data_IF_108975068150
#
_entry.id   IF_108975068150
#
_cell.length_a   1.000
_cell.length_b   1.000
_cell.length_c   1.000
_cell.angle_alpha   90.00
_cell.angle_beta   90.00
_cell.angle_gamma   90.00
#
_symmetry.space_group_name_H-M   'P 1'
#
loop_
_entity.id
_entity.type
_entity.pdbx_description
1 polymer ?
#
# COMPACT_ATOMS: atom_id res chain seq x y z
N UNK A 1 -60.95 -34.56 -5.80
CA UNK A 1 -60.34 -32.93 -5.90
C UNK A 1 -59.36 -33.00 -4.71
N UNK A 2 -57.86 -33.25 -5.60
CA UNK A 2 -57.16 -33.23 -4.42
C UNK A 2 -56.24 -32.07 -5.18
N UNK A 3 -55.74 -30.78 -3.83
CA UNK A 3 -55.08 -29.79 -4.13
C UNK A 3 -53.88 -29.76 -3.60
N UNK A 4 -52.93 -29.81 -4.53
CA UNK A 4 -51.56 -29.97 -4.33
C UNK A 4 -51.06 -28.51 -4.04
N UNK A 5 -50.72 -27.95 -2.66
CA UNK A 5 -50.08 -26.94 -2.37
C UNK A 5 -48.44 -27.18 -2.15
N UNK A 6 -47.90 -26.46 -3.49
CA UNK A 6 -46.79 -26.26 -3.99
C UNK A 6 -46.06 -25.33 -2.86
N UNK A 7 -45.58 -25.53 -1.89
CA UNK A 7 -44.41 -24.87 -0.82
C UNK A 7 -43.25 -24.41 -1.27
N UNK A 8 -43.43 -23.59 -2.36
CA UNK A 8 -42.07 -22.54 -3.32
C UNK A 8 -41.15 -22.43 -1.35
N UNK A 9 -39.92 -22.74 -1.21
CA UNK A 9 -39.13 -22.92 -0.44
C UNK A 9 -38.08 -22.06 -1.19
N UNK A 10 -38.42 -20.28 -0.09
CA UNK A 10 -37.34 -18.94 -0.68
C UNK A 10 -36.32 -19.38 -0.39
N UNK A 11 -35.25 -19.35 -1.04
CA UNK A 11 -33.87 -20.02 -0.82
C UNK A 11 -33.39 -18.66 -0.29
N UNK A 12 -32.10 -18.61 0.93
CA UNK A 12 -31.89 -17.59 1.63
C UNK A 12 -30.92 -16.39 1.41
N UNK A 13 -30.92 -14.91 1.44
CA UNK A 13 -30.26 -13.97 1.05
C UNK A 13 -28.95 -13.79 2.08
N UNK A 14 -28.76 -14.93 2.80
CA UNK A 14 -27.50 -14.74 3.88
C UNK A 14 -26.20 -14.81 3.40
N UNK A 15 -25.78 -15.44 2.50
CA UNK A 15 -24.40 -15.85 2.03
C UNK A 15 -23.65 -14.07 1.30
N UNK A 16 -24.36 -13.42 1.10
CA UNK A 16 -23.71 -12.14 0.31
C UNK A 16 -23.49 -11.50 1.12
N UNK A 17 -23.75 -11.26 2.76
CA UNK A 17 -23.77 -10.11 3.30
C UNK A 17 -22.03 -10.70 4.08
N UNK A 18 -21.77 -11.75 4.42
CA UNK A 18 -20.37 -12.33 5.19
C UNK A 18 -19.07 -12.44 4.11
N UNK A 19 -19.10 -12.28 2.49
CA UNK A 19 -18.42 -12.18 1.55
C UNK A 19 -17.70 -10.48 1.29
N UNK A 20 -18.86 -9.42 1.76
CA UNK A 20 -18.77 -7.88 1.87
C UNK A 20 -17.64 -7.83 3.08
N UNK A 21 -17.93 -8.36 4.38
CA UNK A 21 -17.34 -8.06 5.30
C UNK A 21 -15.69 -8.73 5.59
N UNK A 22 -15.82 -9.75 4.99
CA UNK A 22 -13.98 -10.47 4.61
C UNK A 22 -13.65 -9.78 3.88
N UNK A 23 -14.10 -8.80 2.78
CA UNK A 23 -13.14 -7.91 1.78
C UNK A 23 -12.87 -7.16 2.30
N UNK A 24 -13.81 -6.13 3.29
CA UNK A 24 -13.34 -5.28 3.72
C UNK A 24 -12.50 -5.70 4.91
N UNK A 25 -12.58 -6.46 6.06
CA UNK A 25 -11.46 -6.51 6.68
C UNK A 25 -10.09 -7.35 6.09
N UNK A 26 -9.99 -7.85 5.19
CA UNK A 26 -8.94 -8.29 4.09
C UNK A 26 -8.16 -6.78 3.48
N UNK A 27 -9.08 -6.21 2.91
CA UNK A 27 -8.39 -4.55 2.34
C UNK A 27 -7.96 -3.82 3.77
N UNK A 28 -8.95 -3.64 4.47
CA UNK A 28 -8.42 -3.00 5.59
C UNK A 28 -7.02 -3.43 6.60
N UNK A 29 -6.77 -4.85 6.67
CA UNK A 29 -5.46 -5.46 7.27
C UNK A 29 -4.73 -4.93 5.98
N UNK A 30 -4.51 -5.38 4.67
CA UNK A 30 -3.68 -4.93 3.63
C UNK A 30 -3.48 -3.28 3.72
N UNK A 31 -4.38 -2.43 4.01
CA UNK A 31 -4.00 -1.17 4.18
C UNK A 31 -3.22 -0.38 5.24
N UNK A 32 -3.52 -1.35 6.55
CA UNK A 32 -2.57 -0.90 7.31
C UNK A 32 -1.27 -1.40 7.08
N UNK A 33 -1.02 -2.99 6.99
CA UNK A 33 0.01 -3.05 6.21
C UNK A 33 0.91 -2.41 5.51
N UNK A 34 0.39 -1.95 4.27
CA UNK A 34 0.89 -0.61 3.28
C UNK A 34 1.33 0.46 4.26
N UNK A 35 0.63 0.71 5.18
CA UNK A 35 0.55 2.28 6.33
C UNK A 35 1.75 1.92 7.20
N UNK A 36 2.06 0.97 7.61
CA UNK A 36 3.05 0.99 8.70
C UNK A 36 4.31 0.77 8.00
N UNK A 37 4.13 0.16 6.66
CA UNK A 37 5.62 0.41 5.84
C UNK A 37 6.29 1.39 5.49
N UNK A 38 4.83 2.00 5.51
CA UNK A 38 5.31 3.94 4.60
C UNK A 38 5.62 4.95 5.82
N UNK A 39 6.44 4.71 6.29
CA UNK A 39 6.94 5.80 7.05
C UNK A 39 7.56 7.35 6.60
N UNK A 40 7.71 8.54 7.24
CA UNK A 40 8.69 9.24 6.36
C UNK A 40 10.27 8.99 7.10
N UNK A 41 9.98 7.88 7.76
CA UNK A 41 11.71 7.81 8.40
C UNK A 41 12.17 6.44 7.24
N UNK A 42 11.10 6.00 6.44
CA UNK A 42 11.77 5.07 5.60
C UNK A 42 12.29 6.15 3.81
N UNK A 43 12.22 7.17 4.23
CA UNK A 43 12.73 8.12 3.16
C UNK A 43 13.93 8.15 2.92
N UNK A 44 14.23 7.91 2.13
CA UNK A 44 15.89 7.51 1.84
C UNK A 44 15.95 8.53 1.24
N UNK A 45 16.99 9.95 1.26
CA UNK A 45 17.32 10.93 0.82
C UNK A 45 17.80 10.98 -0.76
N UNK A 46 17.20 11.81 -1.13
CA UNK A 46 16.67 11.80 -2.75
C UNK A 46 18.02 11.57 -3.86
N UNK A 47 19.47 12.14 -2.96
CA UNK A 47 21.05 12.06 -3.75
C UNK A 47 21.25 10.50 -3.51
N UNK A 48 20.88 9.53 -2.54
CA UNK A 48 21.37 8.51 -2.33
C UNK A 48 20.27 7.99 -3.54
N UNK A 49 18.59 8.26 -3.73
CA UNK A 49 17.70 7.20 -4.61
C UNK A 49 18.53 7.73 -5.94
N UNK A 50 19.05 8.83 -6.01
CA UNK A 50 19.30 9.14 -7.66
C UNK A 50 20.57 8.22 -8.01
N UNK A 51 21.65 8.05 -7.15
CA UNK A 51 22.82 7.52 -7.01
C UNK A 51 23.87 8.25 -7.45
N UNK A 52 24.02 9.56 -6.83
CA UNK A 52 24.64 10.91 -6.71
C UNK A 52 25.41 10.88 -5.11
N UNK A 53 26.59 11.38 -5.79
CA UNK A 53 27.88 10.55 -4.63
C UNK A 53 28.05 12.12 -4.16
N UNK A 54 27.34 12.75 -2.91
CA UNK A 54 27.61 14.03 -2.54
C UNK A 54 29.30 14.15 -2.63
N UNK A 55 30.19 13.75 -2.30
CA UNK A 55 31.50 13.60 -2.29
C UNK A 55 32.67 14.40 -3.63
N UNK A 56 31.72 13.62 -4.88
CA UNK A 56 32.12 13.89 -5.94
C UNK A 56 31.83 15.28 -7.05
N UNK A 57 31.35 15.58 -6.08
CA UNK A 57 30.13 16.66 -6.97
C UNK A 57 29.00 15.65 -7.23
N UNK A 58 27.89 16.72 -8.04
CA UNK A 58 26.76 16.17 -8.70
C UNK A 58 26.75 15.32 -9.27
N UNK A 59 28.12 14.05 -9.50
CA UNK A 59 28.03 13.51 -10.62
C UNK A 59 27.16 12.20 -10.45
N UNK A 60 26.59 11.50 -11.09
CA UNK A 60 26.38 10.21 -10.94
C UNK A 60 27.20 8.87 -11.32
N UNK A 61 27.46 8.23 -9.36
CA UNK A 61 28.55 7.30 -9.21
C UNK A 61 28.70 6.39 -10.39
N UNK A 62 29.60 6.19 -10.68
CA UNK A 62 30.17 5.29 -11.97
C UNK A 62 29.74 4.01 -11.64
N UNK A 63 29.70 3.38 -10.43
CA UNK A 63 29.08 2.50 -9.66
C UNK A 63 27.67 1.95 -9.69
N UNK A 64 26.79 3.18 -10.16
CA UNK A 64 25.45 3.29 -9.62
C UNK A 64 24.72 2.25 -10.69
N UNK A 65 25.70 1.96 -12.16
CA UNK A 65 24.97 1.46 -13.09
C UNK A 65 25.78 0.22 -13.20
N UNK A 66 25.34 -1.07 -13.47
CA UNK A 66 25.65 -2.33 -13.58
C UNK A 66 26.06 -2.32 -15.25
N UNK A 67 27.33 -2.35 -15.35
CA UNK A 67 27.39 -2.51 -16.27
C UNK A 67 26.60 -3.91 -17.32
N UNK A 68 25.99 -3.50 -18.74
CA UNK A 68 25.15 -4.35 -19.10
C UNK A 68 25.82 -6.02 -19.24
N UNK A 69 25.53 -7.18 -18.69
CA UNK A 69 26.15 -8.52 -18.09
C UNK A 69 25.67 -9.45 -19.92
N UNK A 70 27.23 -9.11 -20.46
CA UNK A 70 27.08 -10.07 -22.07
C UNK A 70 26.44 -11.37 -21.79
N UNK A 71 26.35 -11.95 -21.16
CA UNK A 71 25.79 -12.99 -21.01
C UNK A 71 25.01 -13.30 -20.11
N UNK A 72 23.68 -14.22 -20.46
CA UNK A 72 22.36 -14.13 -19.95
C UNK A 72 22.83 -15.71 -19.18
N UNK A 73 22.52 -16.00 -18.47
CA UNK A 73 22.67 -17.27 -17.41
C UNK A 73 21.46 -17.58 -17.41
N UNK A 74 21.36 -19.15 -17.44
CA UNK A 74 19.69 -20.04 -17.88
C UNK A 74 19.50 -19.63 -16.45
N UNK A 75 19.98 -19.07 -14.93
CA UNK A 75 19.72 -19.04 -13.69
C UNK A 75 19.83 -17.97 -13.12
N UNK A 76 19.56 -16.39 -15.04
CA UNK A 76 19.33 -15.37 -14.41
C UNK A 76 18.15 -14.91 -14.43
N UNK A 77 17.00 -15.43 -14.66
CA UNK A 77 15.34 -14.63 -14.33
C UNK A 77 14.71 -14.82 -12.65
N UNK A 78 15.53 -15.34 -12.03
CA UNK A 78 15.18 -16.03 -10.79
C UNK A 78 16.20 -14.70 -9.57
N UNK A 79 17.22 -14.62 -10.54
CA UNK A 79 18.31 -13.74 -9.82
C UNK A 79 17.37 -12.59 -9.72
N UNK A 80 17.35 -12.21 -11.49
CA UNK A 80 16.43 -10.26 -11.26
C UNK A 80 15.47 -10.65 -10.59
N UNK A 81 14.23 -11.49 -10.65
CA UNK A 81 13.51 -11.11 -10.26
C UNK A 81 13.17 -11.41 -8.66
N UNK A 82 14.62 -11.62 -8.28
CA UNK A 82 14.96 -11.86 -6.32
C UNK A 82 15.47 -10.00 -6.36
N UNK A 83 16.44 -9.88 -7.22
CA UNK A 83 16.94 -8.44 -7.25
C UNK A 83 15.68 -6.89 -7.05
N UNK A 84 14.88 -7.47 -7.95
CA UNK A 84 13.27 -6.64 -8.18
C UNK A 84 12.93 -6.15 -7.52
N UNK A 85 12.37 -7.30 -6.55
CA UNK A 85 11.95 -7.44 -5.66
C UNK A 85 12.54 -7.12 -4.37
N UNK A 86 13.56 -6.74 -4.25
CA UNK A 86 15.00 -6.10 -2.89
C UNK A 86 14.63 -5.03 -3.14
N UNK A 87 15.23 -4.53 -4.53
CA UNK A 87 14.65 -2.72 -4.87
C UNK A 87 13.90 -2.32 -4.51
N UNK A 88 13.04 -2.62 -4.95
CA UNK A 88 11.55 -2.50 -5.26
C UNK A 88 10.86 -1.90 -2.91
N UNK A 89 11.68 -3.02 -2.34
CA UNK A 89 10.97 -3.35 -0.92
C UNK A 89 11.54 -2.12 -0.41
N UNK A 90 12.89 -1.63 -0.69
CA UNK A 90 14.21 -0.75 -0.04
C UNK A 90 13.65 0.50 -0.21
N UNK A 91 13.75 0.77 -1.73
CA UNK A 91 13.28 2.20 -1.88
C UNK A 91 11.72 2.54 -2.03
N UNK A 92 10.51 1.35 -1.53
CA UNK A 92 8.78 1.80 -1.86
C UNK A 92 8.70 2.92 -1.19
N UNK A 93 8.90 3.87 -0.38
CA UNK A 93 8.36 4.88 -0.30
C UNK A 93 9.13 6.20 -1.08
N UNK A 94 10.06 6.36 -1.42
CA UNK A 94 11.18 6.93 -2.85
C UNK A 94 9.44 6.29 -3.99
N UNK A 95 9.23 5.47 -4.30
CA UNK A 95 8.36 4.76 -5.36
C UNK A 95 6.87 5.87 -5.32
N UNK A 96 6.38 6.08 -3.82
CA UNK A 96 4.73 5.77 -3.73
C UNK A 96 5.09 7.41 -3.74
N UNK A 97 6.23 8.54 -3.47
CA UNK A 97 6.15 9.59 -3.70
C UNK A 97 6.31 10.10 -5.14
N UNK A 98 7.14 9.30 -5.87
CA UNK A 98 7.10 9.51 -7.37
C UNK A 98 5.72 9.45 -8.40
N UNK A 99 5.27 7.83 -7.70
CA UNK A 99 3.80 7.87 -8.00
C UNK A 99 2.77 9.01 -7.88
N UNK A 100 2.73 9.55 -6.52
CA UNK A 100 2.09 10.67 -5.99
C UNK A 100 2.00 11.56 -6.60
N UNK A 101 3.61 12.24 -6.99
CA UNK A 101 4.25 13.22 -7.79
C UNK A 101 3.59 13.08 -9.51
N UNK A 102 3.53 11.88 -10.13
CA UNK A 102 3.19 11.64 -11.22
C UNK A 102 2.01 11.64 -11.30
N UNK A 103 1.11 11.33 -9.92
CA UNK A 103 -0.53 11.64 -10.41
C UNK A 103 -0.85 12.96 -10.53
N UNK A 104 -0.19 13.67 -9.54
CA UNK A 104 -0.83 14.97 -9.51
C UNK A 104 -0.33 15.84 -10.67
N UNK A 105 0.72 15.34 -11.61
CA UNK A 105 1.02 15.62 -12.80
C UNK A 105 -0.18 15.33 -14.06
N UNK A 106 -0.09 14.08 -14.02
CA UNK A 106 -1.18 13.78 -14.71
C UNK A 106 -2.39 14.63 -14.41
N UNK A 107 -3.22 14.12 -13.29
CA UNK A 107 -4.84 15.08 -12.85
C UNK A 107 -3.97 16.75 -13.50
N UNK A 108 -3.09 17.45 -13.47
CA UNK A 108 -2.95 18.68 -13.96
C UNK A 108 -3.25 18.47 -15.15
N UNK A 109 -2.95 17.64 -16.07
CA UNK A 109 -2.73 17.46 -17.23
C UNK A 109 -4.13 17.76 -18.12
N UNK A 110 -5.35 16.49 -17.07
CA UNK A 110 -6.68 16.70 -17.85
C UNK A 110 -7.32 17.20 -16.96
N UNK A 111 -7.63 18.58 -16.81
CA UNK A 111 -8.49 19.11 -15.95
C UNK A 111 -9.93 18.87 -16.16
N UNK A 112 -10.57 18.55 -16.98
CA UNK A 112 -11.45 17.93 -17.62
C UNK A 112 -12.07 16.47 -16.42
N UNK A 113 -10.96 15.54 -16.37
CA UNK A 113 -11.42 14.84 -15.37
C UNK A 113 -11.69 14.84 -14.12
N UNK A 114 -10.72 16.36 -13.75
CA UNK A 114 -11.11 16.75 -12.37
C UNK A 114 -12.32 17.11 -11.86
N UNK A 115 -12.61 17.90 -13.05
CA UNK A 115 -13.99 18.52 -13.36
C UNK A 115 -15.15 17.28 -13.34
N UNK A 116 -14.95 16.41 -13.71
CA UNK A 116 -15.89 15.36 -13.83
C UNK A 116 -15.96 14.78 -12.90
N UNK A 117 -14.56 14.13 -12.09
CA UNK A 117 -15.06 13.34 -10.77
C UNK A 117 -15.48 14.89 -9.52
N UNK A 118 -14.77 15.99 -9.62
CA UNK A 118 -15.74 17.01 -8.83
C UNK A 118 -17.29 16.75 -8.86
N UNK A 119 -17.46 17.17 -10.30
CA UNK A 119 -19.71 17.16 -10.09
C UNK A 119 -20.06 15.97 -9.95
N UNK A 120 -19.07 14.38 -9.88
CA UNK A 120 -19.77 13.20 -9.68
C UNK A 120 -20.11 13.02 -8.14
N UNK A 121 -18.75 14.03 -7.52
CA UNK A 121 -18.91 14.28 -6.50
C UNK A 121 -19.41 14.85 -5.33
N UNK A 122 -19.81 15.60 -5.98
CA UNK A 122 -20.82 17.08 -5.65
C UNK A 122 -22.12 16.19 -5.93
N UNK A 123 -22.56 15.58 -6.63
CA UNK A 123 -23.38 14.84 -7.01
C UNK A 123 -24.25 14.17 -5.36
N UNK A 124 -23.12 13.02 -5.56
CA UNK A 124 -23.01 12.50 -4.11
C UNK A 124 -23.37 13.28 -2.56
N UNK A 125 -22.81 13.98 -2.48
CA UNK A 125 -22.81 14.78 -1.40
C UNK A 125 -24.12 15.52 -1.58
N UNK A 126 -24.79 15.75 -2.55
CA UNK A 126 -26.23 16.51 -2.56
C UNK A 126 -27.22 15.25 -2.26
N UNK A 127 -27.06 14.08 -3.25
CA UNK A 127 -28.09 12.99 -2.97
C UNK A 127 -27.30 12.57 -0.87
N UNK A 128 -26.23 12.57 -0.86
CA UNK A 128 -26.22 12.11 0.99
C UNK A 128 -27.50 13.57 1.58
N UNK A 129 -27.37 14.72 1.39
CA UNK A 129 -27.93 15.62 2.05
C UNK A 129 -29.40 15.57 1.19
N UNK A 130 -29.65 15.55 0.66
CA UNK A 130 -31.16 14.41 0.63
C UNK A 130 -31.94 13.90 0.96
N UNK A 131 -31.26 12.89 1.38
CA UNK A 131 -31.50 11.58 2.17
C UNK A 131 -31.81 12.52 4.00
N UNK A 132 -31.15 13.42 4.59
CA UNK A 132 -30.76 14.03 5.37
C UNK A 132 -32.07 14.70 5.84
N UNK A 133 -32.21 15.21 4.70
CA UNK A 133 -33.24 16.86 4.46
C UNK A 133 -34.66 16.61 3.79
N UNK A 134 -35.36 16.33 4.31
CA UNK A 134 -36.77 16.87 3.82
C UNK A 134 -36.86 18.26 2.83
N UNK A 135 -36.44 17.74 1.62
CA UNK A 135 -36.58 18.76 0.51
C UNK A 135 -37.92 19.15 -0.06
N UNK A 136 -38.59 20.31 0.37
CA UNK A 136 -39.54 20.84 -0.17
C UNK A 136 -39.19 21.51 -1.13
N UNK A 137 -39.48 21.55 -2.79
CA UNK A 137 -39.42 22.64 -3.96
C UNK A 137 -40.59 23.00 -4.36
N UNK A 138 -41.11 23.76 -3.78
CA UNK A 138 -42.62 24.84 -4.56
C UNK A 138 -43.92 23.91 -4.32
N UNK A 139 -43.75 23.53 -2.94
CA UNK A 139 -44.98 22.49 -2.36
C UNK A 139 -44.54 21.22 -2.90
N UNK A 140 -44.20 20.72 -3.34
CA UNK A 140 -43.68 19.29 -3.85
C UNK A 140 -42.66 18.67 -2.88
N UNK A 141 -42.70 17.68 -2.57
CA UNK A 141 -41.86 17.15 -1.81
C UNK A 141 -41.37 15.90 -2.84
N UNK A 142 -40.09 16.16 -2.72
CA UNK A 142 -38.73 15.61 -3.94
C UNK A 142 -38.99 14.55 -3.77
N UNK A 143 -39.36 13.70 -2.53
CA UNK A 143 -39.35 12.51 -2.39
C UNK A 143 -40.08 11.64 -2.56
N UNK A 144 -40.99 12.12 -2.91
CA UNK A 144 -42.38 11.40 -3.55
C UNK A 144 -42.33 11.12 -5.04
N UNK A 145 -41.31 12.05 -5.56
CA UNK A 145 -41.42 11.82 -7.32
C UNK A 145 -40.26 10.97 -7.82
N UNK A 146 -38.96 10.74 -6.99
CA UNK A 146 -38.30 9.43 -7.35
C UNK A 146 -37.29 9.35 -6.23
N UNK A 147 -37.92 7.49 -5.91
CA UNK A 147 -37.82 7.11 -5.09
C UNK A 147 -36.06 7.44 -4.66
N UNK A 148 -35.70 6.60 -3.77
CA UNK A 148 -34.55 6.86 -3.49
C UNK A 148 -33.28 5.81 -4.10
N UNK A 149 -33.73 4.79 -4.36
CA UNK A 149 -33.32 3.66 -5.11
C UNK A 149 -32.79 3.77 -6.27
N UNK A 150 -33.55 4.64 -7.20
CA UNK A 150 -33.64 5.36 -8.34
C UNK A 150 -32.64 6.13 -8.68
N UNK A 151 -32.54 7.21 -7.69
CA UNK A 151 -31.51 8.10 -7.31
C UNK A 151 -30.18 7.50 -7.40
N UNK A 152 -30.27 6.62 -6.27
CA UNK A 152 -28.37 5.33 -6.00
C UNK A 152 -28.47 4.66 -7.20
N UNK A 153 -29.04 4.22 -8.11
CA UNK A 153 -28.75 3.84 -9.05
C UNK A 153 -28.38 4.12 -10.28
N UNK A 154 -29.48 5.53 -10.91
CA UNK A 154 -29.02 6.24 -11.98
C UNK A 154 -27.58 6.70 -11.36
N UNK A 155 -27.22 7.35 -9.98
CA UNK A 155 -25.73 8.07 -9.51
C UNK A 155 -24.63 7.33 -9.88
N UNK A 156 -25.33 6.08 -9.10
CA UNK A 156 -24.51 4.34 -9.67
C UNK A 156 -23.96 4.51 -11.13
N UNK A 157 -24.82 4.44 -11.81
CA UNK A 157 -24.56 4.28 -13.01
C UNK A 157 -23.54 5.45 -14.30
N UNK A 158 -24.13 6.63 -13.55
CA UNK A 158 -23.13 7.89 -14.32
C UNK A 158 -22.14 8.06 -13.12
N UNK A 159 -21.92 7.63 -12.61
CA UNK A 159 -20.32 7.20 -11.63
C UNK A 159 -19.93 6.30 -12.71
N UNK A 160 -20.04 4.73 -12.51
CA UNK A 160 -19.40 4.00 -13.98
C UNK A 160 -19.36 4.48 -15.15
N UNK A 161 -20.12 5.41 -15.53
CA UNK A 161 -19.83 5.97 -16.97
C UNK A 161 -18.62 6.98 -16.73
N UNK A 162 -18.49 7.38 -16.00
CA UNK A 162 -17.73 8.64 -15.78
C UNK A 162 -16.29 8.21 -15.72
N UNK A 163 -15.68 7.42 -15.04
CA UNK A 163 -14.98 6.33 -14.20
C UNK A 163 -14.74 5.39 -15.89
N UNK A 164 -14.94 4.86 -16.53
CA UNK A 164 -14.94 4.05 -17.65
C UNK A 164 -14.48 5.26 -19.11
N UNK A 165 -15.11 6.07 -19.48
CA UNK A 165 -14.67 7.11 -20.47
C UNK A 165 -14.07 8.26 -20.12
N UNK A 166 -14.12 8.70 -18.90
CA UNK A 166 -12.91 9.94 -18.23
C UNK A 166 -12.09 9.99 -17.15
N UNK A 167 -11.80 8.54 -16.72
CA UNK A 167 -11.28 8.17 -16.07
C UNK A 167 -10.04 6.98 -16.18
N UNK A 168 -10.48 6.37 -17.16
CA UNK A 168 -10.18 4.74 -17.61
C UNK A 168 -8.41 5.05 -18.35
N UNK A 169 -8.49 6.10 -19.26
CA UNK A 169 -7.55 6.33 -20.17
C UNK A 169 -6.77 7.12 -19.46
N UNK A 170 -6.62 8.09 -18.76
CA UNK A 170 -5.66 9.06 -17.80
C UNK A 170 -4.72 8.03 -16.57
N UNK A 171 -5.70 7.38 -16.31
CA UNK A 171 -5.43 6.25 -15.28
C UNK A 171 -4.39 5.16 -15.75
N UNK A 172 -4.87 4.77 -16.49
CA UNK A 172 -3.81 3.44 -17.52
C UNK A 172 -2.37 4.61 -18.01
N UNK A 173 -2.59 5.77 -18.41
CA UNK A 173 -1.48 6.17 -19.01
C UNK A 173 -0.26 6.79 -17.55
N UNK A 174 -1.12 6.89 -16.52
CA UNK A 174 -0.48 7.26 -15.24
C UNK A 174 0.29 5.67 -14.60
N UNK A 175 -0.65 4.79 -14.94
CA UNK A 175 0.10 3.48 -14.59
C UNK A 175 1.16 2.51 -15.10
N UNK A 176 0.90 3.19 -16.80
CA UNK A 176 2.09 2.88 -17.66
C UNK A 176 3.33 3.40 -17.29
N UNK A 177 3.18 4.57 -16.90
CA UNK A 177 4.24 6.04 -16.90
C UNK A 177 5.56 5.69 -15.79
N UNK A 178 4.17 5.60 -14.04
CA UNK A 178 4.58 5.55 -12.90
C UNK A 178 5.29 4.18 -12.94
N UNK A 179 4.79 2.79 -13.53
CA UNK A 179 5.14 1.78 -13.30
C UNK A 179 6.80 1.77 -14.19
N UNK A 180 6.53 2.39 -15.57
CA UNK A 180 7.77 2.33 -16.63
C UNK A 180 8.93 2.80 -15.81
N UNK A 181 8.67 4.01 -15.06
CA UNK A 181 9.96 4.30 -14.37
C UNK A 181 10.28 3.81 -13.43
N UNK A 182 9.49 3.49 -12.34
CA UNK A 182 9.76 2.18 -11.36
C UNK A 182 10.76 1.46 -11.37
N UNK A 183 10.20 0.16 -13.00
CA UNK A 183 10.83 -0.70 -12.87
C UNK A 183 11.97 -0.60 -13.93
N UNK A 184 12.29 0.60 -14.89
CA UNK A 184 13.57 1.17 -15.09
C UNK A 184 14.72 1.55 -14.06
N UNK A 185 13.77 2.19 -13.03
CA UNK A 185 15.21 2.63 -12.00
C UNK A 185 15.05 1.31 -11.21
N UNK A 186 14.42 0.02 -10.76
CA UNK A 186 14.47 -1.08 -9.79
C UNK A 186 15.65 -2.08 -10.85
N UNK A 187 15.69 -1.99 -12.47
CA UNK A 187 16.46 -2.60 -13.08
C UNK A 187 17.95 -1.86 -13.38
N UNK A 188 18.11 -1.11 -13.31
CA UNK A 188 19.57 -0.44 -13.63
C UNK A 188 20.20 -0.12 -12.01
N UNK A 189 19.67 -0.45 -10.95
CA UNK A 189 19.84 -0.55 -9.52
C UNK A 189 21.02 -1.86 -9.42
N UNK A 190 21.56 -1.49 -9.26
CA UNK A 190 23.08 -3.01 -8.46
C UNK A 190 22.65 -2.90 -7.03
N UNK A 191 22.02 -4.06 -7.28
CA UNK A 191 21.24 -4.58 -5.64
C UNK A 191 23.08 -4.84 -4.55
N UNK A 192 24.23 -4.98 -5.31
CA UNK A 192 25.39 -4.85 -3.86
C UNK A 192 25.16 -3.78 -3.64
N UNK A 193 25.14 -2.76 -4.01
CA UNK A 193 25.49 -1.56 -2.86
C UNK A 193 24.37 -1.36 -1.88
N UNK A 194 23.42 -1.98 -2.22
CA UNK A 194 22.26 -1.93 -1.43
C UNK A 194 22.52 -2.83 -0.38
N UNK A 195 23.34 -4.07 -0.39
CA UNK A 195 24.07 -4.94 0.56
C UNK A 195 24.75 -4.47 1.30
N UNK A 196 25.65 -3.75 0.79
CA UNK A 196 26.84 -3.07 1.44
C UNK A 196 26.42 -1.77 2.15
N UNK A 197 25.73 -0.81 1.80
CA UNK A 197 24.70 -0.02 2.67
C UNK A 197 23.67 -0.67 3.72
N UNK A 198 23.19 -1.95 3.65
CA UNK A 198 22.51 -2.57 4.62
C UNK A 198 23.43 -2.99 5.87
N UNK A 199 24.97 -3.73 5.16
CA UNK A 199 25.15 -3.91 6.30
C UNK A 199 26.51 -2.70 6.80
N UNK A 200 26.92 -2.04 5.94
CA UNK A 200 27.75 -0.90 6.94
C UNK A 200 26.69 0.19 7.77
N UNK A 201 25.12 -0.09 7.64
CA UNK A 201 24.37 0.83 9.33
C UNK A 201 23.74 -0.55 10.04
N UNK A 202 24.10 -1.48 9.85
CA UNK A 202 23.97 -2.68 11.17
C UNK A 202 25.34 -2.74 11.63
N UNK A 203 26.45 -2.62 10.87
CA UNK A 203 27.37 -2.34 11.78
C UNK A 203 27.81 -1.17 12.61
N UNK A 204 27.28 0.23 12.18
CA UNK A 204 27.28 1.42 12.91
C UNK A 204 26.42 1.01 13.99
N UNK A 205 25.33 0.52 14.28
CA UNK A 205 24.00 0.40 15.27
C UNK A 205 24.77 -0.57 16.22
N UNK A 206 25.80 -1.64 16.39
CA UNK A 206 26.22 -2.07 17.40
C UNK A 206 27.40 -1.38 17.84
N UNK A 207 27.82 -0.18 17.43
CA UNK A 207 28.69 0.53 18.10
C UNK A 207 28.33 1.52 18.88
N UNK A 208 27.24 1.88 18.93
CA UNK A 208 26.38 3.36 19.89
C UNK A 208 26.22 2.01 20.90
N UNK A 209 25.46 1.14 20.76
CA UNK A 209 25.07 0.52 21.92
C UNK A 209 26.50 -0.35 23.00
N UNK A 210 27.20 -0.37 22.15
CA UNK A 210 28.60 -0.87 23.29
C UNK A 210 29.27 0.53 23.91
N UNK A 211 28.62 1.82 23.63
CA UNK A 211 29.55 2.97 23.77
C UNK A 211 28.34 3.19 25.18
N UNK A 212 26.98 3.04 24.91
CA UNK A 212 25.77 3.40 26.21
C UNK A 212 26.31 1.92 27.09
N UNK A 213 26.12 0.72 27.43
CA UNK A 213 26.96 -0.09 27.96
C UNK A 213 27.52 0.26 29.23
N UNK A 214 28.52 1.41 28.64
CA UNK A 214 29.78 1.24 29.90
C UNK A 214 29.63 2.74 31.28
N UNK A 215 28.11 2.76 31.75
CA UNK A 215 27.83 3.48 32.28
C UNK A 215 27.21 3.26 33.81
N UNK A 216 26.41 2.18 33.83
CA UNK A 216 25.67 1.63 34.70
C UNK A 216 25.69 0.48 35.96
N UNK A 217 27.87 0.26 35.88
CA UNK A 217 28.24 -0.77 36.92
C UNK A 217 28.20 -0.21 37.91
N UNK A 218 27.67 0.30 38.85
CA UNK A 218 28.07 0.91 39.90
C UNK A 218 26.61 0.68 40.66
N UNK A 219 26.00 -0.08 40.96
CA UNK A 219 24.69 -0.02 42.14
C UNK A 219 24.81 -1.37 42.32
N UNK A 220 25.38 -1.27 43.64
CA UNK A 220 25.61 -2.53 44.49
C UNK A 220 24.27 -2.71 45.13
N UNK A 221 23.53 -3.29 44.55
CA UNK A 221 22.33 -4.05 45.23
C UNK A 221 22.65 -5.25 46.03
N UNK A 222 22.20 -5.29 47.57
CA UNK A 222 22.63 -6.68 48.85
C UNK A 222 22.06 -7.87 48.32
N UNK A 223 22.79 -9.03 48.18
CA UNK A 223 22.29 -10.07 48.03
C UNK A 223 21.65 -10.38 49.08
N UNK A 224 19.95 -10.40 48.71
CA UNK A 224 19.10 -11.59 49.40
C UNK A 224 18.94 -12.88 49.07
N UNK A 225 19.59 -13.41 49.92
CA UNK A 225 19.59 -14.89 49.75
C UNK A 225 18.03 -15.63 50.51
N UNK A 226 17.66 -16.43 49.49
CA UNK A 226 16.18 -17.17 49.53
C UNK A 226 15.67 -17.94 48.00
N UNK A 227 15.71 -18.73 47.83
CA UNK A 227 15.58 -19.78 48.38
C UNK A 227 15.58 -21.29 47.21
N UNK A 228 16.28 -22.50 47.63
CA UNK A 228 15.65 -23.33 47.19
C UNK A 228 14.32 -24.29 46.52
N UNK A 229 14.28 -24.58 45.42
CA UNK A 229 13.31 -26.15 44.89
C UNK A 229 13.42 -26.55 43.57
N UNK A 230 14.70 -27.13 43.42
CA UNK A 230 14.05 -28.47 43.05
C UNK A 230 12.95 -28.53 41.27
N UNK A 231 13.84 -29.48 40.33
CA UNK A 231 13.69 -30.72 40.10
C UNK A 231 12.31 -30.95 39.08
N UNK A 232 12.52 -31.04 37.84
CA UNK A 232 12.69 -32.58 37.34
C UNK A 232 13.31 -32.80 36.36
N UNK A 233 14.37 -33.45 35.55
CA UNK A 233 14.62 -34.36 34.27
C UNK A 233 13.35 -34.63 33.90
N UNK A 234 13.09 -34.92 32.80
CA UNK A 234 11.91 -35.50 32.06
C UNK A 234 12.81 -35.92 30.75
N UNK A 235 13.60 -37.08 30.80
CA UNK A 235 13.98 -37.54 29.18
C UNK A 235 13.07 -38.91 28.86
N UNK A 236 12.51 -38.62 28.10
CA UNK A 236 12.05 -40.36 27.04
C UNK A 236 12.26 -40.56 25.99
N UNK A 237 12.88 -41.01 25.52
CA UNK A 237 13.78 -41.43 24.23
C UNK A 237 12.32 -42.30 24.18
N UNK A 238 12.02 -42.46 22.88
CA UNK A 238 10.96 -43.57 22.15
C UNK A 238 11.10 -43.19 20.69
N UNK A 239 11.66 -43.99 20.11
CA UNK A 239 11.20 -44.99 18.64
C UNK A 239 10.79 -44.09 17.43
#
# INVERSE_FOLDING_TARGET
MMSDSAESSGSTPATLSGTIESLRLHASSWMAKMQSRVRIETLRPLPEFLGIDPAAGFCLSPGAFTPPVRKVDKGSPEKVQSRMKLNLAFFLTNYVVIAAMTAVVVALMHPGMIFFVGMVYGLWMLHAYMIRHEIVLGGVRLHSLVSVQHRFYGLFALTILVIIWKCLIPTLIFVAISGLLILMHAFMRDPKQIEMLDRSRAESEDDYDAMEGGKNENNNYPKESQGLTNRSQGRSDAD
#
